data_IF_059430176894
#
_entry.id   IF_059430176894
#
_cell.length_a   1.000
_cell.length_b   1.000
_cell.length_c   1.000
_cell.angle_alpha   90.00
_cell.angle_beta   90.00
_cell.angle_gamma   90.00
#
_symmetry.space_group_name_H-M   'P 1'
#
loop_
_entity.id
_entity.type
_entity.pdbx_description
1 polymer ?
#
# COMPACT_ATOMS: atom_id res chain seq x y z
N UNK A 1 -2.77 -7.50 -21.57
CA UNK A 1 -1.96 -7.26 -21.23
C UNK A 1 -0.26 -8.22 -21.13
N UNK A 2 -0.16 -8.96 -21.32
CA UNK A 2 0.58 -9.95 -21.01
C UNK A 2 2.05 -9.71 -22.08
N UNK A 3 1.15 -9.12 -23.38
CA UNK A 3 2.64 -8.77 -24.47
C UNK A 3 2.86 -7.69 -23.47
N UNK A 4 2.50 -6.53 -23.00
CA UNK A 4 3.73 -5.47 -22.62
C UNK A 4 4.13 -5.87 -21.19
N UNK A 5 4.27 -7.04 -20.59
CA UNK A 5 5.13 -6.86 -19.80
C UNK A 5 6.45 -7.45 -20.13
N UNK A 6 7.21 -6.56 -19.34
CA UNK A 6 8.87 -6.98 -19.15
C UNK A 6 8.87 -7.96 -18.26
N UNK A 7 9.36 -8.96 -19.27
CA UNK A 7 9.91 -10.65 -19.06
C UNK A 7 11.00 -10.31 -17.32
N UNK A 8 12.31 -9.86 -17.88
CA UNK A 8 13.25 -9.36 -17.26
C UNK A 8 12.91 -9.22 -15.79
N UNK A 9 11.92 -8.09 -15.40
CA UNK A 9 11.43 -7.46 -14.07
C UNK A 9 10.59 -8.67 -13.66
N UNK A 10 9.70 -9.19 -14.38
CA UNK A 10 9.09 -9.90 -13.94
C UNK A 10 9.67 -11.48 -13.53
N UNK A 11 10.62 -11.86 -13.82
CA UNK A 11 11.23 -12.95 -13.99
C UNK A 11 12.10 -12.41 -12.43
N UNK A 12 12.73 -11.28 -12.39
CA UNK A 12 13.36 -10.58 -10.67
C UNK A 12 12.66 -10.63 -9.42
N UNK A 13 11.21 -10.20 -10.29
CA UNK A 13 9.97 -10.40 -8.82
C UNK A 13 10.03 -11.00 -8.31
N UNK A 14 9.61 -12.19 -9.65
CA UNK A 14 8.94 -13.90 -8.92
C UNK A 14 10.50 -14.53 -8.57
N UNK A 15 11.91 -14.30 -8.58
CA UNK A 15 13.30 -14.86 -8.03
C UNK A 15 12.97 -14.08 -6.07
N UNK A 16 12.68 -12.98 -6.77
CA UNK A 16 12.17 -12.50 -4.91
C UNK A 16 11.14 -12.57 -4.33
N UNK A 17 10.05 -13.07 -4.65
CA UNK A 17 9.05 -13.49 -3.56
C UNK A 17 9.78 -14.57 -2.77
N UNK A 18 9.94 -15.49 -2.68
CA UNK A 18 10.48 -16.24 -1.45
C UNK A 18 11.24 -15.07 0.02
N UNK A 19 12.14 -14.29 -0.61
CA UNK A 19 12.74 -13.04 0.47
C UNK A 19 11.35 -12.33 0.89
N UNK A 20 10.71 -11.45 -0.25
CA UNK A 20 9.71 -10.69 0.28
C UNK A 20 8.09 -11.30 1.67
N UNK A 21 8.01 -12.66 0.99
CA UNK A 21 7.23 -13.33 2.09
C UNK A 21 7.91 -13.48 3.09
N UNK A 22 8.85 -13.64 3.98
CA UNK A 22 9.59 -13.32 4.61
C UNK A 22 9.66 -11.90 5.56
N UNK A 23 9.06 -11.10 4.98
CA UNK A 23 8.86 -9.83 6.31
C UNK A 23 7.26 -9.83 6.41
N UNK A 24 6.57 -10.96 6.62
CA UNK A 24 5.23 -10.74 6.97
C UNK A 24 5.26 -11.26 8.07
N UNK A 25 4.65 -10.67 9.16
CA UNK A 25 5.00 -11.03 10.71
C UNK A 25 6.43 -10.87 11.30
N UNK A 26 6.78 -9.85 10.54
CA UNK A 26 8.43 -10.36 10.75
C UNK A 26 8.75 -8.78 11.67
N UNK A 27 8.03 -7.75 11.95
CA UNK A 27 8.70 -6.41 12.35
C UNK A 27 7.87 -6.89 14.03
N UNK A 28 8.62 -6.21 14.69
CA UNK A 28 8.50 -6.21 16.30
C UNK A 28 7.39 -5.03 16.68
N UNK A 29 6.39 -4.96 17.54
CA UNK A 29 5.36 -4.14 17.49
C UNK A 29 6.11 -3.14 18.92
N UNK A 30 6.39 -2.27 19.04
CA UNK A 30 6.31 -0.81 19.86
C UNK A 30 5.17 0.05 19.95
N UNK A 31 4.20 -0.20 20.98
CA UNK A 31 3.07 0.97 21.06
C UNK A 31 3.61 2.23 21.42
N UNK A 32 4.86 2.87 21.80
CA UNK A 32 5.44 4.15 22.13
C UNK A 32 6.37 4.21 20.69
N UNK A 33 6.85 3.33 19.43
CA UNK A 33 7.32 3.88 18.70
C UNK A 33 6.53 3.60 17.00
N UNK A 34 5.45 3.47 17.60
CA UNK A 34 4.69 2.77 16.08
C UNK A 34 4.66 3.73 14.99
N UNK A 35 5.46 4.20 14.10
CA UNK A 35 4.75 4.72 13.34
C UNK A 35 3.73 4.34 12.04
N UNK A 36 3.19 3.58 12.37
CA UNK A 36 2.16 2.81 11.52
C UNK A 36 2.25 2.40 10.07
N UNK A 37 3.62 2.48 9.81
CA UNK A 37 3.84 1.95 8.37
C UNK A 37 3.97 3.69 7.75
N UNK A 38 4.01 4.41 8.65
CA UNK A 38 4.33 6.16 7.85
C UNK A 38 5.15 6.72 8.34
N UNK A 39 7.17 6.87 7.65
CA UNK A 39 7.65 7.89 8.17
C UNK A 39 7.22 9.10 7.85
N UNK A 40 8.18 10.07 8.37
CA UNK A 40 7.85 11.55 8.24
C UNK A 40 8.15 11.87 6.93
N UNK A 41 8.97 11.06 6.18
CA UNK A 41 8.81 11.99 4.95
C UNK A 41 7.81 12.01 3.94
N UNK A 42 6.56 11.16 4.57
CA UNK A 42 5.39 10.98 3.64
C UNK A 42 4.05 12.08 4.41
N UNK A 43 4.47 12.54 5.69
CA UNK A 43 4.11 13.91 5.97
C UNK A 43 4.18 15.22 5.61
N UNK A 44 5.34 15.40 4.46
CA UNK A 44 5.66 16.41 3.91
C UNK A 44 4.62 16.63 2.78
N UNK A 45 4.20 16.19 2.32
CA UNK A 45 2.76 16.27 1.58
C UNK A 45 1.38 16.96 2.23
N UNK A 46 1.52 17.07 3.27
CA UNK A 46 0.15 17.52 4.09
C UNK A 46 0.94 18.52 4.75
N UNK A 47 1.29 20.01 3.98
CA UNK A 47 1.51 21.28 4.02
C UNK A 47 0.55 21.92 4.53
N UNK A 48 0.56 22.50 5.46
CA UNK A 48 -0.64 23.49 6.07
C UNK A 48 -1.84 22.75 7.05
N UNK A 49 -1.46 21.35 6.99
CA UNK A 49 -1.90 20.46 8.16
C UNK A 49 -1.12 20.84 9.63
N UNK A 50 -2.15 20.88 10.71
CA UNK A 50 -1.53 20.95 12.07
C UNK A 50 -0.77 19.78 12.96
N UNK A 51 -0.37 19.04 12.64
CA UNK A 51 0.84 17.79 13.31
C UNK A 51 0.03 16.93 12.48
N UNK A 52 -0.01 16.00 11.37
CA UNK A 52 -0.70 15.38 10.41
C UNK A 52 -0.34 14.26 11.15
N UNK A 53 1.13 13.83 11.85
CA UNK A 53 1.61 12.25 11.81
C UNK A 53 1.13 12.47 13.55
N UNK A 54 0.54 13.26 14.24
CA UNK A 54 -0.02 13.00 15.49
C UNK A 54 -1.82 12.27 15.20
N UNK A 55 -2.41 13.46 14.15
CA UNK A 55 -4.16 12.99 13.94
C UNK A 55 -3.61 11.42 13.41
N UNK A 56 -3.28 11.18 12.42
CA UNK A 56 -2.94 9.72 11.83
C UNK A 56 -2.48 8.97 12.74
N UNK A 57 -1.37 8.38 13.50
CA UNK A 57 -1.22 7.91 14.44
C UNK A 57 -2.07 7.64 15.35
N UNK A 58 -2.84 8.58 15.94
CA UNK A 58 -4.24 8.53 17.05
C UNK A 58 -5.18 7.70 16.17
N UNK A 59 -6.06 8.18 15.22
CA UNK A 59 -6.49 7.31 14.17
C UNK A 59 -6.06 4.96 14.17
N UNK A 60 -4.41 5.49 13.89
CA UNK A 60 -4.10 4.14 13.51
C UNK A 60 -3.98 3.06 14.71
N UNK A 61 -3.80 3.95 16.13
CA UNK A 61 -3.92 2.88 16.74
C UNK A 61 -5.15 2.62 17.33
N UNK A 62 -6.38 3.16 17.55
CA UNK A 62 -7.32 3.23 17.43
C UNK A 62 -7.78 1.76 16.76
N UNK A 63 -7.33 2.13 15.65
CA UNK A 63 -7.92 0.56 14.63
C UNK A 63 -7.35 -0.37 14.67
N UNK A 64 -5.85 -0.25 14.92
CA UNK A 64 -4.99 -1.07 15.28
C UNK A 64 -5.48 -2.28 16.47
N UNK A 65 -5.86 -1.79 17.65
CA UNK A 65 -6.19 -2.23 18.90
C UNK A 65 -7.13 -2.55 18.37
N UNK A 66 -8.47 -2.71 17.41
CA UNK A 66 -9.88 -3.00 17.49
C UNK A 66 -9.35 -4.63 16.18
N UNK A 67 -8.42 -4.03 15.07
CA UNK A 67 -8.09 -5.32 14.37
C UNK A 67 -7.31 -6.33 14.97
N UNK A 68 -6.42 -6.18 15.55
CA UNK A 68 -5.88 -7.09 16.02
C UNK A 68 -6.35 -8.15 17.30
N UNK A 69 -7.79 -7.66 18.13
CA UNK A 69 -8.79 -8.25 19.02
C UNK A 69 -9.71 -8.81 18.20
N UNK A 70 -10.22 -8.65 17.08
CA UNK A 70 -11.46 -8.55 16.44
C UNK A 70 -12.06 -9.14 15.13
N UNK A 71 -10.94 -8.77 14.38
CA UNK A 71 -10.75 -9.28 12.99
C UNK A 71 -9.82 -10.60 12.51
N UNK A 72 -10.82 -11.48 12.26
CA UNK A 72 -10.54 -12.37 11.68
C UNK A 72 -9.61 -12.75 9.95
N UNK A 73 -9.83 -11.81 9.33
CA UNK A 73 -8.92 -11.57 8.37
C UNK A 73 -10.03 -11.95 7.52
N UNK A 74 -9.86 -11.75 6.00
CA UNK A 74 -10.71 -12.22 4.73
C UNK A 74 -10.89 -13.19 3.95
N UNK A 75 -11.97 -13.70 3.66
CA UNK A 75 -11.63 -14.86 2.62
C UNK A 75 -11.77 -14.35 1.22
N UNK A 76 -12.53 -13.02 0.70
CA UNK A 76 -12.27 -12.60 -0.55
C UNK A 76 -11.64 -11.20 -0.80
N UNK A 77 -11.72 -10.97 -2.18
CA UNK A 77 -11.22 -9.34 -2.22
C UNK A 77 -12.44 -8.72 -1.72
N UNK A 78 -13.98 -8.69 -1.85
CA UNK A 78 -14.77 -7.95 -1.95
C UNK A 78 -14.38 -7.52 -0.41
N UNK A 79 -14.71 -8.79 0.38
CA UNK A 79 -14.64 -8.23 2.08
C UNK A 79 -13.51 -7.67 2.30
N UNK A 80 -11.89 -7.66 2.08
CA UNK A 80 -11.07 -6.83 2.45
C UNK A 80 -11.57 -5.25 1.14
N UNK A 81 -12.22 -5.30 0.54
CA UNK A 81 -12.53 -4.12 -0.13
C UNK A 81 -13.73 -3.22 0.66
N UNK A 82 -14.14 -3.97 1.34
CA UNK A 82 -15.23 -3.31 1.91
C UNK A 82 -14.70 -2.46 3.41
N UNK A 83 -13.58 -3.39 4.27
CA UNK A 83 -12.89 -2.75 5.04
C UNK A 83 -11.74 -1.91 4.90
N UNK A 84 -11.59 -2.23 3.37
CA UNK A 84 -11.02 -0.63 2.98
C UNK A 84 -11.33 0.22 2.97
N UNK A 85 -12.64 0.73 2.02
CA UNK A 85 -13.32 1.56 2.27
C UNK A 85 -13.55 2.23 3.52
N UNK A 86 -14.22 1.57 4.97
CA UNK A 86 -14.09 1.60 6.12
C UNK A 86 -12.81 2.23 6.60
N UNK A 87 -12.29 1.93 6.48
CA UNK A 87 -10.67 2.35 6.73
C UNK A 87 -10.25 3.83 6.44
N UNK A 88 -10.73 4.13 4.79
CA UNK A 88 -10.86 5.16 4.71
C UNK A 88 -11.29 6.27 4.94
N UNK A 89 -12.93 5.45 5.30
CA UNK A 89 -13.56 6.93 5.37
C UNK A 89 -13.39 7.36 6.65
N UNK A 90 -13.21 6.29 7.85
CA UNK A 90 -12.83 6.88 9.60
C UNK A 90 -11.75 7.20 9.45
N UNK A 91 -10.47 6.76 8.51
CA UNK A 91 -9.43 7.79 8.76
C UNK A 91 -10.22 9.27 7.96
N UNK A 92 -10.69 9.48 6.81
CA UNK A 92 -11.41 11.09 6.31
C UNK A 92 -12.06 11.37 7.48
N UNK A 93 -12.70 10.97 8.37
CA UNK A 93 -13.38 11.10 9.37
C UNK A 93 -13.02 12.07 10.56
N UNK A 94 -12.02 11.14 11.24
CA UNK A 94 -10.88 11.06 11.70
C UNK A 94 -10.60 12.50 11.31
N UNK A 95 -9.78 12.73 10.74
CA UNK A 95 -8.93 13.78 9.98
C UNK A 95 -9.51 14.96 9.94
N UNK A 96 -10.89 15.20 9.33
CA UNK A 96 -11.71 16.13 9.15
C UNK A 96 -11.87 16.99 10.48
N UNK A 97 -12.13 15.94 11.98
CA UNK A 97 -12.79 16.32 12.80
C UNK A 97 -11.41 17.11 13.32
N UNK A 98 -10.53 16.72 13.35
CA UNK A 98 -9.13 16.99 13.97
C UNK A 98 -8.34 18.24 13.26
N UNK A 99 -8.38 18.68 12.29
CA UNK A 99 -8.05 19.27 11.52
C UNK A 99 -9.14 20.64 10.59
N UNK A 100 -10.32 20.25 10.83
CA UNK A 100 -11.10 21.28 9.82
C UNK A 100 -11.17 21.02 8.14
N UNK A 101 -10.37 20.26 7.96
CA UNK A 101 -10.04 19.75 6.40
C UNK A 101 -9.81 18.52 6.24
N UNK A 102 -9.81 18.18 5.04
CA UNK A 102 -9.94 16.78 4.31
C UNK A 102 -8.52 16.65 3.74
N UNK A 103 -7.81 14.97 3.96
CA UNK A 103 -6.39 15.13 3.11
C UNK A 103 -6.97 14.60 2.18
N UNK A 104 -6.52 15.07 0.63
CA UNK A 104 -7.04 14.65 -0.40
C UNK A 104 -6.99 12.73 -0.83
N UNK A 105 -8.20 13.13 -1.47
CA UNK A 105 -8.29 11.04 -1.99
C UNK A 105 -6.99 10.81 -1.80
N UNK A 106 -5.67 10.77 -2.75
CA UNK A 106 -4.82 9.82 -3.04
C UNK A 106 -4.14 9.88 -1.87
N UNK A 107 -3.72 10.76 -1.31
CA UNK A 107 -3.26 10.19 -0.21
C UNK A 107 -3.84 9.60 0.92
N UNK A 108 -5.52 9.54 0.74
CA UNK A 108 -5.75 9.01 1.94
C UNK A 108 -5.83 7.83 1.75
N UNK A 109 -6.11 7.22 0.56
CA UNK A 109 -5.69 5.83 0.46
C UNK A 109 -4.52 5.35 -0.15
N UNK A 110 -3.56 6.27 -0.10
CA UNK A 110 -1.92 6.16 0.23
C UNK A 110 -1.82 5.45 2.03
N UNK A 111 -2.23 6.70 2.72
CA UNK A 111 -1.74 5.86 4.27
C UNK A 111 -3.13 4.80 4.83
N UNK A 112 -3.70 4.69 4.18
CA UNK A 112 -4.36 3.30 3.99
C UNK A 112 -3.85 2.04 4.04
N UNK A 113 -3.33 2.29 2.67
CA UNK A 113 -2.43 1.11 1.73
C UNK A 113 -1.32 0.74 2.83
N UNK A 114 -0.11 2.21 3.64
CA UNK A 114 0.99 1.77 4.37
C UNK A 114 0.31 1.25 5.38
N UNK A 115 -0.52 1.69 6.04
CA UNK A 115 -1.27 0.94 6.90
C UNK A 115 -1.64 -0.44 7.36
N UNK A 116 -1.95 -0.69 6.04
CA UNK A 116 -2.39 -2.25 6.18
C UNK A 116 -0.77 -3.18 5.77
N UNK A 117 -0.39 -2.48 4.75
CA UNK A 117 1.27 -3.18 4.75
C UNK A 117 1.66 -3.32 5.89
N UNK A 118 1.79 -2.52 7.11
CA UNK A 118 2.26 -2.52 8.20
C UNK A 118 2.02 -3.48 9.20
N UNK A 119 0.52 -3.15 8.79
CA UNK A 119 0.08 -4.24 9.89
C UNK A 119 -0.05 -5.74 9.49
N UNK A 120 -0.03 -6.07 8.37
CA UNK A 120 0.54 -7.16 8.08
C UNK A 120 2.19 -8.08 8.47
N UNK A 121 2.81 -6.75 8.45
CA UNK A 121 4.21 -7.29 8.60
C UNK A 121 4.40 -7.13 10.31
N UNK A 122 2.92 -6.50 11.21
CA UNK A 122 3.49 -7.06 12.65
C UNK A 122 3.29 -8.11 13.28
N UNK A 123 3.95 -8.61 14.29
CA UNK A 123 3.75 -9.97 14.18
C UNK A 123 3.00 -10.16 14.99
N UNK A 124 2.05 -8.77 16.14
CA UNK A 124 0.95 -9.10 16.75
C UNK A 124 -0.29 -9.19 15.82
N UNK A 125 0.06 -9.20 14.47
CA UNK A 125 -1.56 -8.98 14.06
C UNK A 125 -1.88 -10.38 13.94
N UNK A 126 -2.96 -11.30 13.78
CA UNK A 126 -3.56 -12.69 13.59
C UNK A 126 -2.90 -12.72 12.24
N UNK A 127 -2.54 -14.13 12.28
CA UNK A 127 -1.99 -14.76 11.39
C UNK A 127 -2.87 -15.12 10.11
N UNK A 128 -4.19 -15.38 10.05
CA UNK A 128 -5.52 -15.25 9.22
C UNK A 128 -5.48 -14.16 8.30
N UNK A 129 -5.64 -12.82 9.61
CA UNK A 129 -5.42 -11.62 8.88
C UNK A 129 -4.21 -11.23 7.99
N UNK A 130 -3.41 -11.26 8.58
CA UNK A 130 -1.82 -11.16 8.15
C UNK A 130 -1.56 -11.54 6.72
N UNK A 131 -2.27 -12.74 6.58
CA UNK A 131 -2.19 -13.48 5.07
C UNK A 131 -3.21 -13.25 4.20
N UNK A 132 -4.20 -13.09 4.37
CA UNK A 132 -5.53 -12.08 4.06
C UNK A 132 -4.99 -10.35 3.29
N UNK A 133 -4.30 -10.20 3.90
CA UNK A 133 -3.86 -8.38 3.66
C UNK A 133 -2.95 -8.95 2.44
N UNK A 134 -1.94 -10.22 2.84
CA UNK A 134 -0.97 -9.94 1.69
C UNK A 134 -1.60 -10.66 0.49
N UNK A 135 -2.30 -11.41 0.49
CA UNK A 135 -3.11 -11.81 -0.63
C UNK A 135 -4.19 -10.93 -1.59
N UNK A 136 -4.68 -10.05 -0.67
CA UNK A 136 -5.70 -9.23 -1.34
C UNK A 136 -5.10 -7.68 -1.21
N UNK A 137 -4.55 -7.16 -0.22
CA UNK A 137 -4.15 -5.51 0.06
C UNK A 137 -3.69 -5.35 -1.16
N UNK A 138 -3.60 -3.81 -1.41
CA UNK A 138 -4.02 -2.93 -2.58
C UNK A 138 -2.21 -2.65 -1.94
N UNK A 139 -1.26 -2.51 -3.37
CA UNK A 139 0.06 -1.55 -3.26
C UNK A 139 -0.15 -0.18 -2.59
N UNK A 140 0.56 0.38 -1.89
CA UNK A 140 0.48 1.68 -1.47
C UNK A 140 1.17 2.88 -2.55
N UNK A 141 -0.09 3.28 -3.52
CA UNK A 141 0.82 4.29 -5.04
C UNK A 141 1.32 5.33 -5.09
N UNK A 142 2.20 5.20 -5.07
CA UNK A 142 3.54 6.79 -5.25
C UNK A 142 4.46 6.42 -6.76
N UNK A 143 5.27 7.80 -6.62
CA UNK A 143 5.96 8.13 -7.80
C UNK A 143 6.91 6.80 -7.84
N UNK A 144 7.35 6.11 -6.97
CA UNK A 144 8.46 4.53 -7.06
C UNK A 144 7.80 3.62 -7.89
N UNK A 145 6.58 3.55 -7.30
CA UNK A 145 5.30 2.23 -7.40
C UNK A 145 5.14 2.45 -8.47
N UNK A 146 4.56 3.78 -9.30
CA UNK A 146 3.95 4.17 -10.61
C UNK A 146 5.35 4.21 -11.81
N UNK A 147 6.39 4.55 -11.51
CA UNK A 147 7.85 3.98 -12.17
C UNK A 147 7.45 2.69 -12.02
N UNK A 148 7.77 1.88 -11.34
CA UNK A 148 8.21 0.25 -11.41
C UNK A 148 7.08 -0.33 -12.36
N UNK A 149 5.99 -0.04 -11.68
CA UNK A 149 4.58 -0.76 -12.53
C UNK A 149 4.93 0.16 -14.05
N UNK A 150 5.56 1.13 -14.50
CA UNK A 150 6.01 1.26 -15.75
C UNK A 150 7.02 0.44 -16.21
N UNK A 151 7.92 0.33 -15.70
CA UNK A 151 8.95 -0.47 -16.08
C UNK A 151 8.51 -1.47 -16.70
N UNK A 152 7.65 -2.75 -15.69
CA UNK A 152 6.85 -3.60 -15.42
C UNK A 152 6.02 -3.60 -16.75
N UNK A 153 5.61 -2.90 -16.97
CA UNK A 153 4.95 -3.15 -18.18
C UNK A 153 5.06 -2.16 -19.68
N UNK A 154 6.76 -2.39 -19.65
CA UNK A 154 7.51 -1.72 -20.91
C UNK A 154 7.73 -0.70 -21.08
N UNK A 155 7.15 0.18 -20.47
CA UNK A 155 6.64 2.01 -20.27
C UNK A 155 5.53 2.18 -21.55
N UNK A 156 4.51 0.86 -21.42
CA UNK A 156 3.01 1.12 -21.86
C UNK A 156 1.96 1.88 -21.34
N UNK A 157 2.28 2.46 -20.54
CA UNK A 157 1.47 3.30 -19.40
C UNK A 157 1.22 4.53 -20.06
N UNK A 158 0.27 5.34 -20.41
CA UNK A 158 0.17 6.57 -20.66
C UNK A 158 0.35 7.36 -19.05
N UNK A 159 0.48 7.22 -18.59
CA UNK A 159 0.98 8.43 -17.28
C UNK A 159 2.25 8.66 -18.30
N UNK A 160 2.44 10.41 -17.03
CA UNK A 160 4.11 10.80 -17.42
C UNK A 160 5.08 9.40 -17.61
N UNK A 161 5.85 9.42 -18.80
CA UNK A 161 6.30 8.30 -19.12
C UNK A 161 7.27 7.98 -18.16
N UNK A 162 8.00 9.37 -17.67
CA UNK A 162 9.74 9.46 -16.71
C UNK A 162 9.40 10.28 -15.74
N UNK A 163 8.31 10.33 -15.23
CA UNK A 163 8.35 11.18 -13.46
C UNK A 163 6.59 11.20 -13.41
N UNK A 164 6.24 9.69 -12.93
CA UNK A 164 4.60 9.45 -12.79
C UNK A 164 4.89 10.32 -10.87
N UNK A 165 3.53 11.25 -10.83
CA UNK A 165 3.33 11.49 -9.77
C UNK A 165 1.76 10.89 -9.24
N UNK A 166 1.92 11.25 -7.80
CA UNK A 166 1.07 11.09 -7.11
C UNK A 166 -0.43 11.67 -7.54
N UNK A 167 -0.44 12.83 -8.43
CA UNK A 167 -0.61 13.94 -8.76
C UNK A 167 -1.47 13.05 -9.71
N UNK A 168 -1.24 12.45 -10.65
CA UNK A 168 -1.52 11.92 -11.20
C UNK A 168 -2.91 10.33 -11.25
N UNK A 169 -2.76 10.12 -10.16
CA UNK A 169 -4.02 9.47 -9.69
C UNK A 169 -5.06 10.24 -9.06
N UNK A 170 -6.22 10.98 -10.09
CA UNK A 170 -6.94 12.61 -9.94
C UNK A 170 -8.29 11.62 -9.34
N UNK A 171 -8.56 10.40 -9.07
CA UNK A 171 -9.87 9.29 -9.23
C UNK A 171 -10.26 8.35 -8.48
N UNK A 172 -11.06 7.64 -8.13
CA UNK A 172 -10.91 6.25 -7.81
C UNK A 172 -10.74 5.76 -8.99
N UNK A 173 -11.16 5.66 -9.94
CA UNK A 173 -11.22 4.94 -11.37
C UNK A 173 -9.60 4.68 -11.53
N UNK A 174 -9.39 5.47 -11.80
CA UNK A 174 -7.22 6.00 -11.62
C UNK A 174 -6.59 4.90 -10.63
N UNK A 175 -6.88 4.88 -9.44
CA UNK A 175 -6.19 4.30 -8.54
C UNK A 175 -6.37 3.10 -8.64
N UNK A 176 -7.59 2.29 -9.32
CA UNK A 176 -8.62 0.65 -9.43
C UNK A 176 -7.65 0.48 -10.86
N UNK A 177 -7.33 1.09 -11.43
CA UNK A 177 -6.77 1.43 -12.80
C UNK A 177 -5.23 0.59 -12.71
N UNK A 178 -4.40 1.62 -11.87
CA UNK A 178 -3.17 0.55 -11.60
C UNK A 178 -3.51 -0.51 -10.42
N UNK A 179 -4.21 -0.57 -9.72
CA UNK A 179 -4.01 -1.83 -8.81
C UNK A 179 -4.40 -3.22 -9.26
N UNK A 180 -5.46 -2.32 -10.83
CA UNK A 180 -5.59 -3.80 -11.34
C UNK A 180 -4.38 -4.34 -12.20
N UNK A 181 -4.12 -3.73 -12.63
CA UNK A 181 -2.45 -3.35 -13.35
C UNK A 181 -1.28 -4.22 -12.67
N UNK A 182 -1.07 -3.99 -11.52
CA UNK A 182 -0.29 -4.62 -10.64
C UNK A 182 -0.90 -5.71 -10.06
N UNK A 183 -2.30 -6.16 -10.33
CA UNK A 183 -2.07 -7.27 -9.89
C UNK A 183 -1.89 -7.92 -10.73
N UNK A 184 -2.64 -7.94 -11.78
CA UNK A 184 -2.35 -8.96 -12.90
C UNK A 184 -0.94 -8.55 -13.53
N UNK A 185 -0.20 -8.06 -13.31
CA UNK A 185 1.40 -8.16 -13.30
C UNK A 185 1.67 -9.10 -12.32
N UNK A 186 1.60 -9.11 -10.97
CA UNK A 186 2.02 -9.84 -10.20
C UNK A 186 1.47 -11.20 -10.01
N UNK A 187 0.31 -11.86 -10.37
CA UNK A 187 -0.51 -12.98 -10.46
C UNK A 187 0.41 -13.78 -11.28
N UNK A 188 0.70 -13.14 -12.71
CA UNK A 188 1.25 -13.34 -14.07
C UNK A 188 2.48 -14.37 -13.63
N UNK A 189 3.56 -13.58 -12.97
CA UNK A 189 4.46 -13.82 -11.79
C UNK A 189 4.38 -14.79 -10.60
N UNK A 190 3.35 -15.12 -9.98
CA UNK A 190 3.29 -16.05 -9.11
C UNK A 190 2.79 -15.14 -7.79
N UNK A 191 2.55 -13.99 -7.81
CA UNK A 191 2.74 -12.97 -6.87
C UNK A 191 1.78 -12.42 -6.60
N UNK A 192 1.29 -11.28 -5.39
CA UNK A 192 0.29 -10.69 -5.20
C UNK A 192 0.55 -9.20 -4.86
N UNK A 193 -0.27 -7.99 -5.30
CA UNK A 193 0.05 -6.30 -5.30
C UNK A 193 1.04 -6.20 -4.07
N UNK A 194 0.97 -6.79 -3.02
CA UNK A 194 1.23 -6.06 -1.66
C UNK A 194 2.99 -6.27 -1.91
N UNK A 195 3.23 -7.67 -2.71
CA UNK A 195 4.49 -7.97 -2.94
C UNK A 195 5.21 -7.22 -3.74
N UNK A 196 4.35 -6.90 -4.81
CA UNK A 196 5.45 -6.04 -5.88
C UNK A 196 5.35 -4.47 -5.06
N UNK A 197 5.23 -3.74 -4.41
CA UNK A 197 5.10 -3.09 -2.83
C UNK A 197 6.73 -2.98 -2.30
N UNK A 198 6.77 -4.03 -1.82
CA UNK A 198 7.59 -4.07 -1.52
C UNK A 198 9.18 -4.87 -2.28
N UNK A 199 8.95 -5.52 -3.95
CA UNK A 199 10.09 -5.47 -4.69
C UNK A 199 10.48 -4.11 -5.19
N UNK A 200 9.29 -3.22 -5.45
CA UNK A 200 9.41 -1.95 -6.08
C UNK A 200 10.58 -1.06 -5.06
N UNK A 201 10.12 -0.62 -3.82
CA UNK A 201 10.95 -0.53 -2.92
C UNK A 201 12.50 -1.29 -2.45
N UNK A 202 12.82 -2.13 -3.12
CA UNK A 202 14.16 -2.87 -2.61
C UNK A 202 15.12 -1.98 -3.58
N UNK A 203 16.17 -1.36 -3.27
CA UNK A 203 17.40 -0.55 -3.62
C UNK A 203 17.95 -1.72 -4.85
N UNK A 204 17.93 -1.09 -6.25
CA UNK A 204 18.86 -1.83 -7.54
C UNK A 204 18.55 -2.81 -7.89
N UNK A 205 16.76 -2.89 -7.91
CA UNK A 205 15.88 -4.14 -8.85
C UNK A 205 15.73 -3.48 -9.89
N UNK A 206 16.97 -2.19 -10.55
CA UNK A 206 16.47 -1.87 -12.04
C UNK A 206 17.96 -1.80 -12.77
N UNK A 207 19.10 -2.08 -11.87
CA UNK A 207 20.38 -2.61 -12.47
C UNK A 207 20.88 -3.91 -12.79
N UNK A 208 20.49 -4.41 -13.95
CA UNK A 208 21.87 -5.04 -14.69
C UNK A 208 20.94 -5.71 -16.21
#
# INVERSE_FOLDING_TARGET
>A
MKKYYSNPIGTDFKASLPRLRKKIRAESFDPNDSIYGIAGNTFRAFRGFKKPSRTYRSWARSITENAIKNQDGFDSQDDLDKWHIELYSTLKNHWKKEQDNEPSFAHTYKMVDLYLKWLCSNEKCPEKLANSIIKYGYCALDSQILKKLNEALSYALPIRIRNPSMGDITNENTYEYCQSLIKDFAENFNGYRLLFDYYAWVPGSAKK
#
